data_IF_339153580866
#
_entry.id   IF_339153580866
#
_cell.length_a   1.000
_cell.length_b   1.000
_cell.length_c   1.000
_cell.angle_alpha   90.00
_cell.angle_beta   90.00
_cell.angle_gamma   90.00
#
_symmetry.space_group_name_H-M   'P 1'
#
loop_
_entity.id
_entity.type
_entity.pdbx_description
1 polymer ?
#
# COMPACT_ATOMS: atom_id res chain seq x y z
N UNK A 1 -2.62 17.91 4.69
CA UNK A 1 -3.23 16.87 5.45
C UNK A 1 -2.12 15.68 5.59
N UNK A 2 -0.98 15.08 6.67
CA UNK A 2 -0.36 14.25 6.89
C UNK A 2 -0.60 13.05 6.68
N UNK A 3 0.24 11.87 5.91
CA UNK A 3 0.33 11.12 5.46
C UNK A 3 0.10 9.86 6.34
N UNK A 4 1.03 10.49 7.44
CA UNK A 4 1.12 9.37 8.95
C UNK A 4 -0.07 9.61 9.48
N UNK A 5 -0.71 10.81 9.52
CA UNK A 5 -1.70 11.12 10.72
C UNK A 5 -2.89 10.88 9.87
N UNK A 6 -3.70 10.38 8.67
CA UNK A 6 -4.08 9.74 8.14
C UNK A 6 -4.05 8.42 7.76
N UNK A 7 -3.31 7.76 7.60
CA UNK A 7 -2.76 5.93 7.80
C UNK A 7 -2.91 5.72 9.62
N UNK A 8 -2.69 6.55 10.44
CA UNK A 8 -2.78 6.20 11.85
C UNK A 8 -4.22 6.08 12.36
N UNK A 9 -5.06 6.70 11.62
CA UNK A 9 -6.70 6.79 11.79
C UNK A 9 -7.68 5.45 10.84
N UNK A 10 -7.18 5.04 10.31
CA UNK A 10 -7.07 3.72 9.74
C UNK A 10 -7.41 2.60 10.46
N UNK A 11 -8.22 1.79 10.27
CA UNK A 11 -8.33 0.56 11.77
C UNK A 11 -8.10 -0.64 11.15
N UNK A 12 -8.25 -0.84 9.52
CA UNK A 12 -7.44 -2.05 8.70
C UNK A 12 -6.84 -2.03 7.78
N UNK A 13 -5.96 -3.18 7.22
CA UNK A 13 -4.74 -3.40 6.81
C UNK A 13 -5.56 -2.82 5.13
N UNK A 14 -6.65 -3.53 4.73
CA UNK A 14 -7.28 -2.89 3.92
C UNK A 14 -7.39 -1.19 3.45
N UNK A 15 -7.86 -0.78 4.28
CA UNK A 15 -7.91 0.65 4.06
C UNK A 15 -6.93 1.53 4.39
N UNK A 16 -5.85 1.17 5.04
CA UNK A 16 -4.39 1.76 5.35
C UNK A 16 -3.89 1.65 3.81
N UNK A 17 -3.99 0.47 3.19
CA UNK A 17 -3.22 0.17 1.79
C UNK A 17 -3.83 0.82 1.00
N UNK A 18 -5.66 1.19 0.71
CA UNK A 18 -6.06 1.75 -0.17
C UNK A 18 -5.81 3.48 0.06
N UNK A 19 -5.86 3.90 1.38
CA UNK A 19 -5.35 5.14 1.72
C UNK A 19 -4.04 5.77 1.27
N UNK A 20 -3.12 4.64 1.56
CA UNK A 20 -2.26 4.76 0.57
C UNK A 20 -1.59 5.12 -0.83
N UNK A 21 -2.40 4.03 -1.28
CA UNK A 21 -2.27 4.12 -2.95
C UNK A 21 -2.73 5.34 -3.54
N UNK A 22 -3.86 6.51 -3.24
CA UNK A 22 -4.83 7.43 -3.25
C UNK A 22 -3.43 7.92 -3.92
N UNK A 23 -2.27 8.96 -3.03
CA UNK A 23 -1.86 9.14 -3.34
C UNK A 23 -0.45 9.63 -4.14
N UNK A 24 -1.16 7.45 -5.10
CA UNK A 24 0.27 7.85 -6.54
C UNK A 24 -0.56 7.44 -7.53
N UNK A 25 -2.19 7.30 -7.29
CA UNK A 25 -3.38 7.15 -8.62
C UNK A 25 -4.19 8.43 -8.56
N UNK A 26 -4.76 9.24 -9.80
CA UNK A 26 -5.66 9.73 -10.25
C UNK A 26 -7.17 9.10 -9.69
N UNK A 27 -7.32 7.81 -9.26
CA UNK A 27 -8.40 6.87 -8.54
C UNK A 27 -8.74 7.61 -7.31
N UNK A 28 -10.18 7.70 -6.67
CA UNK A 28 -10.81 8.48 -6.05
C UNK A 28 -10.48 7.24 -4.84
N UNK A 29 -10.52 7.16 -3.71
CA UNK A 29 -10.90 6.65 -2.14
C UNK A 29 -12.13 5.14 -2.56
N UNK A 30 -12.79 5.46 -2.98
CA UNK A 30 -14.25 5.00 -3.14
C UNK A 30 -13.66 3.73 -4.48
N UNK A 31 -12.87 4.04 -5.79
CA UNK A 31 -12.83 3.57 -6.89
C UNK A 31 -11.34 2.67 -6.34
N UNK A 32 -11.05 2.83 -5.39
CA UNK A 32 -9.66 1.25 -5.31
C UNK A 32 -10.30 0.56 -4.30
N UNK A 33 -9.98 -0.88 -4.71
CA UNK A 33 -10.13 -1.84 -3.66
C UNK A 33 -9.21 -2.66 -3.52
N UNK A 34 -9.55 -4.04 -3.28
CA UNK A 34 -8.20 -4.80 -3.08
C UNK A 34 -7.31 -5.55 -4.57
N UNK A 35 -8.70 -5.50 -5.64
CA UNK A 35 -7.90 -5.75 -7.17
C UNK A 35 -7.25 -4.53 -7.66
N UNK A 36 -7.00 -3.29 -7.04
CA UNK A 36 -6.17 -2.01 -7.73
C UNK A 36 -4.84 -2.62 -7.98
N UNK A 37 -4.13 -2.82 -9.09
CA UNK A 37 -2.98 -3.20 -9.89
C UNK A 37 -1.94 -2.12 -9.59
N UNK A 38 -1.49 -2.65 -8.67
CA UNK A 38 0.25 -1.85 -8.26
C UNK A 38 0.90 -1.60 -9.49
N UNK A 39 0.90 -2.06 -10.51
CA UNK A 39 1.84 -1.96 -12.01
C UNK A 39 1.29 -0.56 -12.50
N UNK A 40 -0.16 -1.05 -12.94
CA UNK A 40 -0.86 -0.56 -13.94
C UNK A 40 -1.75 0.60 -13.52
N UNK A 41 -1.91 0.80 -12.02
CA UNK A 41 -2.98 1.83 -11.70
C UNK A 41 -2.39 3.04 -10.71
N UNK A 42 -0.87 3.03 -10.81
CA UNK A 42 -0.36 4.15 -10.39
C UNK A 42 0.16 4.80 -11.26
N UNK A 43 -0.59 6.20 -11.51
CA UNK A 43 -0.28 6.50 -12.38
C UNK A 43 0.55 8.31 -12.49
N UNK A 44 0.14 8.55 -11.25
CA UNK A 44 0.78 9.76 -10.36
C UNK A 44 2.13 9.82 -9.62
N UNK A 45 3.48 9.00 -10.09
CA UNK A 45 4.40 8.91 -9.15
C UNK A 45 5.46 7.96 -10.38
N UNK A 46 6.79 8.16 -10.18
CA UNK A 46 7.60 7.26 -10.69
C UNK A 46 7.56 5.65 -9.86
N UNK A 47 8.09 4.79 -10.57
CA UNK A 47 8.13 3.12 -9.85
C UNK A 47 8.46 3.20 -8.81
N UNK A 48 9.98 3.70 -8.68
CA UNK A 48 11.00 3.13 -7.78
C UNK A 48 10.30 4.29 -6.60
N UNK A 49 10.02 5.31 -6.30
CA UNK A 49 9.73 6.02 -5.59
C UNK A 49 8.32 5.26 -4.79
N UNK A 50 6.97 4.52 -5.83
CA UNK A 50 5.74 4.14 -5.27
C UNK A 50 6.32 2.78 -4.29
N UNK A 51 6.92 2.18 -4.76
CA UNK A 51 7.66 0.68 -3.96
C UNK A 51 8.76 1.15 -3.01
N UNK A 52 9.47 2.22 -2.93
CA UNK A 52 9.84 2.37 -1.40
C UNK A 52 9.12 3.21 -0.53
N UNK A 53 8.23 3.49 -1.17
CA UNK A 53 7.12 4.56 0.02
C UNK A 53 6.27 3.64 0.86
N UNK A 54 5.43 2.54 -0.71
CA UNK A 54 5.01 1.36 0.64
C UNK A 54 6.12 0.24 1.09
N UNK A 55 7.26 0.32 0.81
CA UNK A 55 8.36 -0.69 1.96
C UNK A 55 8.67 0.05 3.27
N UNK A 56 8.35 1.74 3.11
CA UNK A 56 8.59 2.56 4.58
C UNK A 56 6.96 2.27 5.12
N UNK A 57 5.97 2.53 4.54
CA UNK A 57 4.69 1.87 5.19
C UNK A 57 4.22 0.74 6.02
N UNK A 58 5.10 -0.46 5.37
CA UNK A 58 4.78 -1.25 5.91
C UNK A 58 5.85 -1.86 6.62
N UNK A 59 6.73 -1.16 6.87
CA UNK A 59 7.84 -1.04 8.00
C UNK A 59 7.58 -0.52 9.17
N UNK A 60 6.84 0.80 8.97
CA UNK A 60 5.78 1.91 10.12
C UNK A 60 5.20 1.80 10.64
N UNK A 61 3.86 1.03 9.58
CA UNK A 61 2.32 1.07 9.68
C UNK A 61 2.26 -0.38 10.28
N UNK A 62 3.08 -1.30 9.98
CA UNK A 62 2.46 -2.42 9.99
C UNK A 62 3.88 -3.45 10.55
N UNK A 63 5.53 -2.56 10.96
CA UNK A 63 6.28 -3.51 11.57
C UNK A 63 6.28 -4.73 10.61
N UNK A 64 6.22 -4.71 9.53
CA UNK A 64 6.63 -5.77 8.69
C UNK A 64 8.13 -5.20 7.47
N UNK A 65 9.27 -5.72 8.20
CA UNK A 65 10.24 -5.24 6.76
C UNK A 65 10.76 -5.67 5.44
N UNK A 66 9.99 -5.28 4.47
CA UNK A 66 10.10 -5.59 2.97
C UNK A 66 10.91 -4.87 2.19
N UNK A 67 11.54 -5.20 1.06
CA UNK A 67 12.58 -4.45 0.27
C UNK A 67 11.54 -3.86 -0.54
N UNK A 68 12.11 -2.97 -1.52
CA UNK A 68 11.03 -3.06 -2.99
C UNK A 68 10.78 -3.96 -3.69
N UNK A 69 11.38 -4.52 -3.74
CA UNK A 69 11.56 -5.64 -4.81
C UNK A 69 11.36 -7.26 -4.37
N UNK A 70 10.80 -7.02 -3.56
CA UNK A 70 9.34 -8.03 -2.92
C UNK A 70 8.27 -7.37 -3.27
N UNK A 71 7.83 -5.69 -3.16
CA UNK A 71 6.29 -5.20 -3.63
C UNK A 71 6.38 -5.15 -5.16
N UNK A 72 7.91 -5.18 -5.83
CA UNK A 72 7.44 -4.96 -7.11
C UNK A 72 7.43 -6.37 -7.29
N UNK A 73 7.05 -7.52 -6.82
CA UNK A 73 6.35 -8.91 -7.16
C UNK A 73 5.02 -8.79 -6.94
N UNK A 74 4.33 -8.13 -5.96
CA UNK A 74 2.57 -8.34 -5.87
C UNK A 74 1.98 -7.99 -6.82
N UNK A 75 1.28 -8.01 -7.76
CA UNK A 75 0.08 -7.59 -8.59
C UNK A 75 -0.81 -6.74 -8.16
N UNK A 76 -1.46 -7.01 -7.11
CA UNK A 76 -2.19 -6.13 -6.53
C UNK A 76 -2.04 -5.66 -5.34
N UNK A 77 -3.10 -5.01 -4.81
CA UNK A 77 -3.50 -4.92 -3.10
C UNK A 77 -3.84 -6.09 -2.16
N UNK A 78 -4.36 -6.56 -3.03
CA UNK A 78 -4.52 -7.97 -2.01
C UNK A 78 -3.77 -8.71 -2.03
N UNK A 79 -2.79 -8.65 -2.79
CA UNK A 79 -1.26 -9.46 -2.63
C UNK A 79 -0.56 -9.20 -1.17
N UNK A 80 -0.34 -7.49 -1.63
CA UNK A 80 0.26 -7.01 0.00
C UNK A 80 -1.04 -7.06 1.43
N UNK A 81 -2.18 -7.05 1.36
CA UNK A 81 -2.57 -7.33 2.26
C UNK A 81 -2.56 -8.72 2.98
N UNK A 82 -2.77 -9.65 1.78
CA UNK A 82 -2.69 -11.01 2.31
C UNK A 82 -1.19 -11.60 2.75
N UNK A 83 -0.37 -10.91 2.21
CA UNK A 83 1.21 -10.66 2.70
C UNK A 83 1.26 -10.18 4.35
N UNK A 84 0.71 -9.07 4.80
CA UNK A 84 0.16 -8.51 5.45
C UNK A 84 -0.08 -9.35 6.77
N UNK A 85 -1.50 -9.72 6.44
CA UNK A 85 -2.23 -10.74 7.49
C UNK A 85 -1.40 -11.72 7.86
N UNK A 86 -0.53 -12.63 6.96
CA UNK A 86 0.14 -13.97 7.23
C UNK A 86 1.84 -13.46 7.78
N UNK A 87 1.84 -12.32 7.58
CA UNK A 87 3.34 -11.96 8.67
C UNK A 87 2.98 -11.61 9.84
N UNK A 88 1.72 -11.34 10.31
CA UNK A 88 1.35 -10.64 11.78
C UNK A 88 0.09 -12.07 12.01
N UNK A 89 -0.03 -13.04 11.49
CA UNK A 89 -0.99 -14.35 12.01
C UNK A 89 -2.59 -13.60 12.18
N UNK A 90 -2.88 -12.83 11.74
CA UNK A 90 -4.13 -12.46 11.63
C UNK A 90 -5.05 -13.75 11.06
#
# INVERSE_FOLDING_TARGET
>A
MNLDEELKSETTVEDKLRRLVTFFTSKTFDNINMGFDLINDVDNADRDYFLEMMAGVLSSHFEISTEPDFIANCKTLGDLASYIHSAKGY
#
